data_IF_812986507651
#
_entry.id   IF_812986507651
#
_cell.length_a   1.000
_cell.length_b   1.000
_cell.length_c   1.000
_cell.angle_alpha   90.00
_cell.angle_beta   90.00
_cell.angle_gamma   90.00
#
_symmetry.space_group_name_H-M   'P 1'
#
loop_
_entity.id
_entity.type
_entity.pdbx_description
1 polymer ?
#
# COMPACT_ATOMS: atom_id res chain seq x y z
N UNK A 1 12.13 6.65 -18.27
CA UNK A 1 13.07 7.31 -18.06
C UNK A 1 13.73 7.81 -19.36
N UNK A 2 14.68 7.05 -19.77
CA UNK A 2 15.78 7.35 -20.74
C UNK A 2 15.25 7.43 -22.16
N UNK A 3 14.29 6.93 -22.63
CA UNK A 3 13.89 6.72 -24.18
C UNK A 3 13.06 8.35 -24.20
N UNK A 4 12.30 8.74 -23.15
CA UNK A 4 11.64 9.94 -23.07
C UNK A 4 12.53 10.60 -23.44
N UNK A 5 13.68 11.16 -22.86
CA UNK A 5 14.65 12.13 -22.96
C UNK A 5 15.12 12.04 -24.24
N UNK A 6 15.49 11.15 -24.65
CA UNK A 6 15.82 10.88 -25.96
C UNK A 6 14.97 11.60 -27.44
N UNK A 7 13.71 11.20 -27.31
CA UNK A 7 12.74 11.43 -28.09
C UNK A 7 12.57 12.96 -27.89
N UNK A 8 12.43 13.36 -26.72
CA UNK A 8 12.01 14.62 -26.41
C UNK A 8 13.31 15.72 -26.91
N UNK A 9 14.56 15.14 -27.00
CA UNK A 9 15.78 16.08 -27.90
C UNK A 9 15.16 15.89 -29.44
N UNK A 10 15.38 15.22 -29.89
CA UNK A 10 14.42 14.86 -31.60
C UNK A 10 13.27 16.10 -31.38
N UNK A 11 12.32 15.99 -30.82
CA UNK A 11 11.15 16.49 -30.72
C UNK A 11 11.57 18.66 -30.92
N UNK A 12 12.54 18.76 -29.76
CA UNK A 12 13.02 19.84 -29.62
C UNK A 12 13.57 20.26 -30.88
N UNK A 13 14.77 19.54 -31.72
CA UNK A 13 15.66 20.02 -32.16
C UNK A 13 15.17 20.44 -33.67
N UNK A 14 14.11 18.80 -33.86
CA UNK A 14 13.88 18.63 -35.71
C UNK A 14 12.31 19.09 -35.74
N UNK A 15 11.59 18.87 -34.78
CA UNK A 15 9.89 18.25 -34.81
C UNK A 15 9.16 19.72 -34.78
N UNK A 16 9.72 21.03 -33.44
CA UNK A 16 9.26 21.91 -33.38
C UNK A 16 9.76 22.91 -34.62
N UNK A 17 11.00 23.17 -35.00
CA UNK A 17 10.94 24.26 -36.02
C UNK A 17 10.47 23.89 -37.15
N UNK A 18 10.02 22.40 -37.38
CA UNK A 18 9.02 21.97 -38.81
C UNK A 18 7.92 22.10 -39.20
N UNK A 19 7.23 22.71 -37.70
CA UNK A 19 5.59 22.17 -37.57
C UNK A 19 4.91 21.00 -37.76
N UNK A 20 5.46 20.12 -37.74
CA UNK A 20 5.27 18.75 -38.16
C UNK A 20 3.82 18.30 -36.72
N UNK A 21 3.95 18.60 -35.70
CA UNK A 21 3.22 17.59 -35.22
C UNK A 21 3.26 18.94 -33.91
N UNK A 22 2.10 18.51 -32.48
CA UNK A 22 2.04 19.41 -31.62
C UNK A 22 2.87 18.96 -30.07
N UNK A 23 3.22 19.54 -29.56
CA UNK A 23 3.45 18.88 -28.36
C UNK A 23 2.62 18.15 -27.05
N UNK A 24 1.26 18.12 -27.11
CA UNK A 24 0.07 18.12 -26.98
C UNK A 24 0.23 16.08 -27.29
N UNK A 25 0.21 15.95 -28.63
CA UNK A 25 0.04 14.94 -29.55
C UNK A 25 1.00 14.12 -29.14
N UNK A 26 2.97 14.69 -29.36
CA UNK A 26 3.88 13.93 -28.27
C UNK A 26 4.06 13.35 -27.49
N UNK A 27 2.95 13.85 -26.17
CA UNK A 27 3.04 13.60 -24.97
C UNK A 27 2.45 12.62 -25.13
N UNK A 28 0.79 12.66 -25.39
CA UNK A 28 -0.56 11.81 -25.79
C UNK A 28 0.02 10.38 -25.92
N UNK A 29 0.88 10.45 -27.06
CA UNK A 29 0.87 9.28 -28.01
C UNK A 29 2.10 8.25 -27.10
N UNK A 30 2.81 8.98 -26.35
CA UNK A 30 3.91 8.71 -25.08
C UNK A 30 3.26 7.72 -24.24
N UNK A 31 1.99 8.43 -23.54
CA UNK A 31 1.11 7.86 -22.44
C UNK A 31 0.28 6.61 -23.25
N UNK A 32 -0.14 6.85 -24.44
CA UNK A 32 -1.22 5.56 -24.65
C UNK A 32 0.05 4.27 -25.10
N UNK A 33 0.88 4.49 -25.18
CA UNK A 33 2.29 3.10 -25.64
C UNK A 33 2.38 2.68 -23.82
N UNK A 34 2.52 3.48 -23.71
CA UNK A 34 3.39 3.41 -22.11
C UNK A 34 2.35 2.22 -21.33
N UNK A 35 1.01 2.53 -21.38
CA UNK A 35 -0.17 1.85 -20.52
C UNK A 35 -0.25 0.80 -21.26
N UNK A 36 0.06 -0.15 -22.38
CA UNK A 36 -0.45 -1.53 -22.31
C UNK A 36 1.11 -2.21 -21.90
N UNK A 37 2.47 -1.50 -21.68
CA UNK A 37 3.50 -1.97 -21.49
C UNK A 37 3.42 -2.03 -19.71
N UNK A 38 2.98 -1.04 -19.08
CA UNK A 38 2.91 -1.03 -17.83
C UNK A 38 1.41 -2.24 -17.22
N UNK A 39 0.65 -1.96 -17.96
CA UNK A 39 -0.36 -3.20 -17.59
C UNK A 39 0.07 -4.61 -17.80
N UNK A 40 1.14 -4.96 -18.60
CA UNK A 40 1.69 -6.37 -18.81
C UNK A 40 2.96 -6.33 -17.27
N UNK A 41 3.62 -5.44 -17.49
CA UNK A 41 4.40 -5.48 -16.45
C UNK A 41 3.69 -5.67 -14.84
N UNK A 42 2.47 -4.87 -14.33
CA UNK A 42 1.51 -5.11 -13.38
C UNK A 42 0.97 -6.49 -13.06
N UNK A 43 0.83 -7.14 -14.21
CA UNK A 43 0.03 -8.40 -14.32
C UNK A 43 1.06 -9.62 -13.93
N UNK A 44 2.71 -9.13 -14.40
CA UNK A 44 3.67 -10.09 -14.11
C UNK A 44 4.31 -10.10 -12.84
N UNK A 45 4.11 -8.41 -12.11
CA UNK A 45 4.59 -8.53 -10.65
C UNK A 45 2.88 -9.24 -9.63
N UNK A 46 2.20 -8.59 -10.36
CA UNK A 46 1.07 -9.32 -9.54
C UNK A 46 1.27 -10.86 -9.21
N UNK A 47 1.42 -11.46 -10.53
CA UNK A 47 1.59 -12.84 -10.77
C UNK A 47 2.80 -13.69 -9.73
N UNK A 48 3.97 -12.46 -9.59
CA UNK A 48 5.32 -13.38 -9.00
C UNK A 48 4.87 -12.90 -7.42
N UNK A 49 3.84 -12.25 -6.98
CA UNK A 49 3.64 -11.21 -5.61
C UNK A 49 3.17 -11.86 -5.01
N UNK A 50 1.73 -12.22 -6.00
CA UNK A 50 0.29 -12.91 -4.99
C UNK A 50 0.40 -14.16 -4.91
N UNK A 51 0.60 -14.77 -5.26
CA UNK A 51 0.19 -16.85 -5.33
C UNK A 51 1.11 -16.69 -4.69
N UNK A 52 2.68 -16.39 -3.91
CA UNK A 52 3.52 -17.01 -2.89
C UNK A 52 3.75 -16.55 -1.72
N UNK A 53 2.58 -15.07 -1.59
CA UNK A 53 1.83 -14.39 -0.37
C UNK A 53 0.62 -15.12 0.26
N UNK A 54 -0.44 -14.91 -0.41
CA UNK A 54 -1.75 -14.98 -0.40
C UNK A 54 -2.41 -16.88 -0.38
N UNK A 55 -1.15 -17.50 -1.58
CA UNK A 55 -1.80 -19.04 -2.08
C UNK A 55 -2.90 -18.46 -3.21
N UNK A 56 -3.75 -19.62 -2.98
CA UNK A 56 -4.31 -19.60 -4.74
C UNK A 56 -6.34 -20.00 -3.73
N UNK A 57 -6.12 -19.58 -2.47
CA UNK A 57 -7.71 -19.67 -1.57
C UNK A 57 -8.56 -18.98 -1.35
N UNK A 58 -7.77 -17.51 -2.14
CA UNK A 58 -8.55 -15.97 -1.85
C UNK A 58 -9.94 -16.33 -2.89
N UNK A 59 -11.13 -15.48 -2.30
CA UNK A 59 -11.82 -15.36 -3.30
C UNK A 59 -11.67 -15.10 -4.52
N UNK A 60 -11.99 -14.98 -6.34
CA UNK A 60 -12.32 -14.23 -7.25
C UNK A 60 -11.88 -12.78 -7.15
N UNK A 61 -13.17 -12.32 -6.61
CA UNK A 61 -13.61 -10.95 -6.36
C UNK A 61 -11.98 -10.17 -5.62
N UNK A 62 -11.52 -10.52 -4.73
CA UNK A 62 -10.56 -10.06 -3.67
C UNK A 62 -9.43 -10.20 -4.75
N UNK A 63 -9.11 -11.61 -5.24
CA UNK A 63 -7.83 -11.44 -6.36
C UNK A 63 -8.19 -10.56 -7.53
N UNK A 64 -9.13 -9.94 -7.87
CA UNK A 64 -9.05 -9.52 -8.88
C UNK A 64 -9.24 -7.81 -9.07
N UNK A 65 -9.65 -7.53 -7.54
CA UNK A 65 -9.47 -6.07 -6.86
C UNK A 65 -7.70 -5.81 -6.66
N UNK A 66 -7.04 -7.01 -6.13
CA UNK A 66 -5.76 -6.71 -5.92
C UNK A 66 -4.48 -6.45 -7.21
N UNK A 67 -5.11 -7.51 -8.54
CA UNK A 67 -4.56 -7.24 -9.60
C UNK A 67 -4.89 -5.61 -10.11
N UNK A 68 -6.02 -5.21 -9.94
CA UNK A 68 -6.01 -3.85 -10.44
C UNK A 68 -5.12 -2.54 -9.68
N UNK A 69 -5.57 -2.85 -8.40
CA UNK A 69 -4.70 -1.67 -7.48
C UNK A 69 -3.49 -2.08 -7.93
N UNK A 70 -2.43 -3.64 -8.48
CA UNK A 70 -1.30 -3.59 -8.82
C UNK A 70 -0.89 -2.72 -10.31
N UNK A 71 -2.24 -2.96 -11.05
CA UNK A 71 -1.95 -2.21 -12.47
C UNK A 71 -1.95 -0.76 -12.21
N UNK A 72 -2.75 -0.50 -11.27
CA UNK A 72 -3.27 1.15 -11.50
C UNK A 72 -1.79 1.53 -10.32
N UNK A 73 -1.19 1.33 -9.56
CA UNK A 73 0.20 1.34 -9.21
C UNK A 73 1.24 1.72 -10.33
N UNK A 74 1.41 0.77 -11.28
CA UNK A 74 2.38 0.85 -12.35
C UNK A 74 2.12 1.86 -13.28
N UNK A 75 0.84 2.13 -13.80
CA UNK A 75 0.15 3.09 -14.58
C UNK A 75 0.55 4.49 -13.37
N UNK A 76 0.62 4.56 -11.96
CA UNK A 76 0.27 5.75 -11.97
C UNK A 76 1.75 6.22 -11.87
N UNK A 77 2.63 5.32 -11.35
CA UNK A 77 3.97 5.53 -11.41
C UNK A 77 4.92 5.93 -12.88
N UNK A 78 4.46 5.03 -13.97
CA UNK A 78 4.92 6.28 -15.12
C UNK A 78 4.29 7.04 -15.34
N UNK A 79 2.96 7.63 -14.99
CA UNK A 79 2.43 9.09 -15.48
C UNK A 79 3.55 10.15 -14.51
N UNK A 80 3.81 9.78 -13.61
CA UNK A 80 4.48 10.43 -12.68
C UNK A 80 5.60 10.96 -12.73
N UNK A 81 6.11 9.58 -13.44
CA UNK A 81 8.03 9.85 -14.26
C UNK A 81 7.63 10.56 -15.41
N UNK A 82 6.45 10.53 -16.37
CA UNK A 82 6.50 11.38 -17.13
C UNK A 82 6.22 13.02 -17.08
N UNK A 83 5.42 13.06 -16.05
CA UNK A 83 5.15 14.59 -15.37
C UNK A 83 6.41 15.15 -15.43
N UNK A 84 7.52 14.94 -14.05
CA UNK A 84 8.84 15.33 -14.18
C UNK A 84 9.55 15.62 -14.77
N UNK A 85 9.55 14.17 -15.93
CA UNK A 85 10.41 14.84 -17.21
C UNK A 85 10.39 15.78 -18.05
N UNK A 86 8.88 15.74 -18.27
CA UNK A 86 8.15 16.52 -19.60
C UNK A 86 8.54 18.07 -18.62
N UNK A 87 8.46 18.41 -17.06
CA UNK A 87 8.53 20.28 -16.43
C UNK A 87 10.25 20.23 -16.15
N UNK A 88 11.28 19.48 -16.70
CA UNK A 88 12.58 19.94 -16.42
C UNK A 88 13.20 19.35 -17.81
N UNK A 89 14.44 20.07 -18.11
CA UNK A 89 15.08 19.54 -19.14
C UNK A 89 16.41 19.05 -19.03
N UNK A 90 17.14 19.12 -17.53
CA UNK A 90 18.03 18.47 -17.11
C UNK A 90 17.22 16.88 -16.96
N UNK A 91 17.96 15.86 -17.62
CA UNK A 91 17.53 14.49 -16.94
C UNK A 91 18.45 13.82 -15.77
N UNK A 92 19.41 14.75 -14.77
CA UNK A 92 19.73 14.54 -13.27
C UNK A 92 18.50 14.97 -12.66
N UNK A 93 18.20 16.31 -12.61
CA UNK A 93 17.34 16.99 -11.91
C UNK A 93 16.10 15.98 -12.07
N UNK A 94 15.63 16.50 -12.94
CA UNK A 94 13.99 15.25 -13.38
C UNK A 94 14.13 13.89 -12.79
N UNK A 95 15.35 13.23 -12.43
CA UNK A 95 15.71 11.52 -11.90
C UNK A 95 15.75 12.53 -10.20
N UNK A 96 16.15 13.38 -9.55
CA UNK A 96 16.15 13.47 -7.60
C UNK A 96 14.62 13.72 -7.63
N UNK A 97 14.12 15.21 -8.89
CA UNK A 97 12.91 15.18 -7.88
C UNK A 97 12.12 14.30 -8.37
N UNK A 98 12.03 13.14 -9.07
CA UNK A 98 11.28 11.91 -8.84
C UNK A 98 11.26 11.18 -7.80
N UNK A 99 12.63 10.87 -7.74
CA UNK A 99 12.87 10.08 -6.04
C UNK A 99 12.56 10.79 -4.88
N UNK A 100 12.42 12.00 -4.84
CA UNK A 100 11.82 13.09 -3.95
C UNK A 100 10.31 12.92 -3.36
N UNK A 101 9.64 13.18 -4.94
CA UNK A 101 8.40 12.63 -4.64
C UNK A 101 8.01 11.33 -3.97
N UNK A 102 8.61 10.26 -4.98
CA UNK A 102 8.27 8.88 -4.52
C UNK A 102 8.75 8.73 -3.01
N UNK A 103 9.64 9.17 -2.31
CA UNK A 103 10.26 9.02 -1.04
C UNK A 103 8.85 10.29 0.33
N UNK A 104 8.72 11.22 -0.34
CA UNK A 104 7.83 11.84 0.24
C UNK A 104 6.48 11.14 0.40
N UNK A 105 5.92 10.12 -0.69
CA UNK A 105 4.56 9.73 -0.89
C UNK A 105 4.74 8.64 -0.23
N UNK A 106 6.02 7.91 0.03
CA UNK A 106 5.99 6.37 0.25
C UNK A 106 6.19 6.95 1.97
N UNK A 107 7.13 7.89 2.54
CA UNK A 107 6.71 8.30 4.17
C UNK A 107 5.55 8.37 4.63
N UNK A 108 4.53 9.02 3.92
CA UNK A 108 2.99 9.82 4.18
C UNK A 108 2.07 8.88 3.76
N UNK A 109 2.56 7.45 3.50
CA UNK A 109 1.39 6.32 2.75
C UNK A 109 0.46 5.75 4.29
N UNK A 110 0.94 5.96 5.63
CA UNK A 110 0.50 5.75 6.44
C UNK A 110 0.46 4.67 6.88
N UNK A 111 1.57 3.50 6.40
CA UNK A 111 2.00 1.98 6.90
C UNK A 111 3.52 2.20 8.17
N UNK A 112 3.74 3.68 8.02
CA UNK A 112 5.00 3.94 8.94
C UNK A 112 4.37 4.03 9.78
N UNK A 113 3.72 4.73 10.09
CA UNK A 113 2.84 6.45 11.19
C UNK A 113 1.26 6.15 10.52
N UNK A 114 0.45 5.84 11.81
CA UNK A 114 -0.49 5.93 11.39
C UNK A 114 -1.14 7.44 11.55
N UNK A 115 -2.26 8.00 10.88
CA UNK A 115 -2.30 9.47 10.52
C UNK A 115 -2.95 10.24 11.90
N UNK A 116 -2.91 9.53 12.60
CA UNK A 116 -2.97 10.04 14.06
C UNK A 116 -1.42 10.56 14.82
N UNK A 117 -0.30 10.04 14.93
CA UNK A 117 0.82 10.25 15.33
C UNK A 117 1.59 11.32 14.09
N UNK A 118 0.47 11.88 13.09
CA UNK A 118 1.65 12.65 11.87
C UNK A 118 1.18 14.26 12.87
N UNK A 119 1.95 15.41 12.93
CA UNK A 119 1.78 16.24 12.84
C UNK A 119 0.40 16.97 12.02
N UNK A 120 -0.41 17.84 12.53
CA UNK A 120 -1.66 18.33 11.48
C UNK A 120 -1.34 19.11 10.39
N UNK A 121 0.25 19.61 10.14
CA UNK A 121 0.59 20.41 8.91
C UNK A 121 0.74 19.00 7.96
N UNK A 122 1.44 17.81 8.11
CA UNK A 122 1.69 17.02 7.43
C UNK A 122 0.05 16.02 6.76
N UNK A 123 -1.26 16.56 7.61
CA UNK A 123 -1.84 15.69 7.42
C UNK A 123 -2.55 15.45 5.65
N UNK A 124 -2.27 16.80 4.65
CA UNK A 124 -2.19 17.06 3.48
C UNK A 124 -1.49 15.63 2.96
N UNK A 125 -0.57 15.97 2.95
CA UNK A 125 0.20 14.68 2.41
C UNK A 125 0.13 13.64 2.47
N UNK A 126 -0.81 13.16 3.43
CA UNK A 126 -1.41 12.06 3.77
C UNK A 126 -2.76 11.52 2.58
N UNK A 127 -3.48 12.84 2.44
CA UNK A 127 -4.60 12.80 1.82
C UNK A 127 -4.30 12.90 0.16
N UNK A 128 -3.08 13.24 -0.18
CA UNK A 128 -3.42 13.72 -1.44
C UNK A 128 -1.70 12.34 -1.96
N UNK A 129 -1.22 11.53 -1.16
CA UNK A 129 -0.46 10.27 -1.32
C UNK A 129 -1.25 9.41 -1.66
N UNK A 130 -1.43 8.64 -3.24
CA UNK A 130 -1.74 7.88 -3.60
C UNK A 130 -1.16 6.20 -3.08
N UNK A 131 -0.04 6.33 -2.35
CA UNK A 131 0.46 4.86 -2.17
C UNK A 131 -0.41 4.60 -0.24
N UNK A 132 -1.25 6.15 0.28
CA UNK A 132 -2.35 5.71 1.27
C UNK A 132 -3.15 4.45 0.68
N UNK A 133 -3.97 5.61 -0.31
CA UNK A 133 -4.92 4.29 -0.87
C UNK A 133 -4.91 3.14 -1.58
N UNK A 134 -3.10 3.00 -2.01
CA UNK A 134 -3.03 1.60 -2.72
C UNK A 134 -2.44 0.72 -1.73
N UNK A 135 -2.07 1.08 -0.59
CA UNK A 135 -1.87 0.47 1.22
C UNK A 135 -3.35 -0.23 1.23
N UNK A 136 -3.94 1.36 1.96
CA UNK A 136 -5.23 0.67 2.07
C UNK A 136 -6.43 -0.19 1.34
N UNK A 137 -6.01 0.07 -0.04
CA UNK A 137 -6.72 -1.05 -0.87
C UNK A 137 -6.44 -2.34 -1.35
N UNK A 138 -5.56 -2.42 -0.76
CA UNK A 138 -4.80 -3.47 -1.18
C UNK A 138 -5.07 -4.80 0.34
N UNK A 139 -4.30 -3.90 1.33
CA UNK A 139 -4.49 -4.26 2.68
C UNK A 139 -5.82 -4.72 3.22
N UNK A 140 -6.73 -4.14 2.72
CA UNK A 140 -8.32 -4.11 3.27
C UNK A 140 -8.92 -5.30 2.26
N UNK A 141 -8.40 -5.07 1.36
CA UNK A 141 -9.06 -6.60 -0.12
C UNK A 141 -8.17 -7.44 0.46
N UNK A 142 -7.51 -8.19 0.91
CA UNK A 142 -6.56 -9.04 0.81
C UNK A 142 -6.75 -10.04 2.23
N UNK A 143 -6.57 -9.15 3.51
CA UNK A 143 -6.93 -9.38 4.89
C UNK A 143 -8.17 -9.65 5.86
N UNK A 144 -9.33 -8.81 4.58
CA UNK A 144 -10.52 -9.33 4.91
C UNK A 144 -11.05 -10.46 5.85
N UNK A 145 -11.58 -10.22 6.82
CA UNK A 145 -12.08 -11.45 7.63
C UNK A 145 -10.88 -12.67 7.99
N UNK A 146 -9.40 -12.19 7.93
CA UNK A 146 -8.34 -13.38 7.97
C UNK A 146 -8.31 -13.28 9.62
N UNK A 147 -8.44 -14.39 10.17
CA UNK A 147 -7.96 -15.02 11.57
C UNK A 147 -6.52 -14.69 11.64
N UNK A 148 -6.01 -14.50 12.49
CA UNK A 148 -4.95 -13.97 13.45
C UNK A 148 -4.58 -15.49 14.49
N UNK A 149 -3.78 -15.51 13.98
CA UNK A 149 -3.16 -16.84 15.15
C UNK A 149 -1.90 -16.43 15.30
N UNK A 150 -1.82 -16.21 17.08
CA UNK A 150 -0.67 -14.83 17.42
C UNK A 150 0.53 -16.36 17.58
N UNK A 151 1.52 -15.72 17.33
CA UNK A 151 2.94 -17.12 17.82
C UNK A 151 2.86 -16.55 19.58
N UNK A 152 4.04 -17.30 19.93
CA UNK A 152 4.36 -17.53 21.52
C UNK A 152 5.29 -16.56 21.55
N UNK A 153 5.63 -15.23 20.75
CA UNK A 153 6.46 -14.01 20.97
C UNK A 153 5.19 -12.71 20.96
N UNK A 154 4.19 -13.02 20.66
CA UNK A 154 3.01 -12.06 20.84
C UNK A 154 1.66 -12.39 21.49
N UNK A 155 2.22 -13.36 22.32
CA UNK A 155 1.27 -13.46 23.17
C UNK A 155 1.71 -13.11 24.34
N UNK A 156 0.80 -12.46 25.13
CA UNK A 156 1.14 -11.67 26.46
C UNK A 156 0.76 -12.79 27.65
N UNK A 157 2.28 -13.58 28.17
CA UNK A 157 1.61 -14.38 29.34
C UNK A 157 1.40 -13.62 30.47
N UNK A 158 0.63 -13.82 31.33
CA UNK A 158 0.39 -13.34 32.33
C UNK A 158 -0.42 -14.07 33.46
N UNK A 159 -0.16 -14.28 34.53
CA UNK A 159 -1.13 -14.79 36.18
C UNK A 159 -2.06 -14.28 35.99
N UNK A 160 -3.10 -14.94 36.63
CA UNK A 160 -4.61 -14.09 36.94
C UNK A 160 -4.39 -14.11 38.49
N UNK A 161 -5.43 -13.19 39.17
CA UNK A 161 -5.43 -13.28 40.47
C UNK A 161 -5.12 -14.88 40.91
N UNK A 162 -5.11 -14.81 42.33
CA UNK A 162 -5.84 -16.25 43.28
C UNK A 162 -7.30 -16.17 42.94
N UNK A 163 -7.63 -17.47 42.75
CA UNK A 163 -9.08 -17.90 42.54
C UNK A 163 -10.02 -17.31 41.47
N UNK A 164 -9.31 -17.20 40.55
CA UNK A 164 -9.88 -16.49 39.38
C UNK A 164 -9.22 -17.21 37.92
N UNK A 165 -10.04 -18.24 36.88
CA UNK A 165 -9.84 -18.56 35.69
C UNK A 165 -8.93 -17.62 35.04
N UNK A 166 -8.38 -17.43 33.99
CA UNK A 166 -8.57 -16.45 33.08
C UNK A 166 -9.19 -15.93 32.12
N UNK A 167 -10.42 -17.01 32.06
CA UNK A 167 -11.66 -16.53 31.34
C UNK A 167 -12.69 -15.50 31.95
N UNK A 168 -12.58 -15.89 33.58
CA UNK A 168 -13.25 -15.44 34.36
C UNK A 168 -12.03 -13.75 34.68
N UNK A 169 -11.19 -13.77 34.89
CA UNK A 169 -10.52 -12.73 34.52
C UNK A 169 -10.92 -11.47 33.50
N UNK A 170 -10.55 -12.10 32.04
CA UNK A 170 -10.57 -11.21 31.23
C UNK A 170 -11.69 -11.39 30.54
N UNK A 171 -12.97 -11.71 31.19
CA UNK A 171 -14.17 -11.82 30.67
C UNK A 171 -14.67 -10.42 30.58
N UNK A 172 -14.93 -9.55 31.52
CA UNK A 172 -14.87 -7.79 31.04
C UNK A 172 -14.06 -7.73 30.38
N UNK A 173 -12.79 -7.58 30.40
CA UNK A 173 -11.59 -6.88 29.05
C UNK A 173 -12.20 -7.13 28.20
N UNK A 174 -12.19 -8.36 28.03
CA UNK A 174 -13.00 -8.68 26.09
C UNK A 174 -13.90 -8.47 25.74
N UNK A 175 -14.77 -7.60 26.21
CA UNK A 175 -15.96 -6.81 25.95
C UNK A 175 -15.30 -5.23 25.71
N UNK A 176 -14.13 -5.02 26.08
CA UNK A 176 -13.93 -3.57 25.36
C UNK A 176 -12.87 -4.00 24.59
N UNK A 177 -12.13 -4.60 24.75
CA UNK A 177 -10.86 -5.22 23.77
C UNK A 177 -11.18 -6.59 23.16
N UNK A 178 -11.78 -6.92 22.30
CA UNK A 178 -11.85 -7.95 21.60
C UNK A 178 -10.36 -8.50 21.21
N UNK A 179 -10.02 -9.60 21.82
CA UNK A 179 -9.19 -10.19 21.66
C UNK A 179 -9.22 -11.91 21.76
N UNK A 180 -8.47 -12.89 21.08
CA UNK A 180 -8.13 -14.20 21.93
C UNK A 180 -7.89 -14.86 22.61
N UNK A 181 -8.19 -15.89 23.22
CA UNK A 181 -7.60 -16.48 24.97
C UNK A 181 -7.75 -17.86 24.05
N UNK A 182 -6.12 -18.48 24.07
CA UNK A 182 -5.51 -19.75 23.67
C UNK A 182 -5.98 -20.57 24.81
N UNK A 183 -5.86 -20.60 26.40
CA UNK A 183 -6.09 -21.19 27.32
C UNK A 183 -7.21 -20.36 28.36
N UNK A 184 -8.59 -20.65 28.53
CA UNK A 184 -9.37 -19.80 28.94
C UNK A 184 -9.46 -20.66 30.57
N UNK A 185 -8.94 -21.95 30.55
CA UNK A 185 -8.68 -22.43 31.64
C UNK A 185 -8.27 -22.51 33.02
N UNK A 186 -7.35 -22.10 32.46
CA UNK A 186 -5.51 -22.08 33.59
C UNK A 186 -5.89 -20.70 34.46
N UNK A 187 -5.30 -21.11 35.47
CA UNK A 187 -5.05 -20.28 37.05
C UNK A 187 -3.32 -19.85 36.73
N UNK A 188 -2.70 -20.80 35.69
CA UNK A 188 -1.28 -19.92 35.62
C UNK A 188 -0.92 -19.92 34.33
N UNK A 189 -0.13 -18.95 34.12
CA UNK A 189 0.31 -18.87 32.56
C UNK A 189 -0.40 -18.78 31.52
N UNK A 190 -1.96 -17.67 31.94
CA UNK A 190 -2.74 -17.43 30.47
C UNK A 190 -1.90 -16.76 29.43
N UNK A 191 -2.60 -17.15 28.20
CA UNK A 191 -2.18 -16.58 26.99
C UNK A 191 -2.89 -15.68 26.16
N UNK A 192 -2.50 -14.26 26.14
CA UNK A 192 -3.98 -13.64 25.73
C UNK A 192 -3.46 -13.04 24.19
N UNK A 193 -3.89 -13.13 23.07
CA UNK A 193 -3.55 -12.46 22.01
C UNK A 193 -4.52 -11.14 22.02
N UNK A 194 -3.98 -10.28 21.92
CA UNK A 194 -4.59 -8.74 21.27
C UNK A 194 -5.45 -8.64 20.38
N UNK A 195 -5.17 -9.34 19.19
CA UNK A 195 -5.51 -9.20 18.19
C UNK A 195 -5.97 -10.60 17.44
N UNK A 196 -7.55 -10.92 17.27
CA UNK A 196 -8.62 -12.15 17.08
C UNK A 196 -8.83 -12.28 15.32
N UNK A 197 -8.80 -10.64 14.92
CA UNK A 197 -8.93 -10.74 13.26
C UNK A 197 -8.11 -9.53 12.88
N UNK A 198 -7.70 -9.71 11.19
CA UNK A 198 -7.00 -8.94 10.70
C UNK A 198 -7.34 -6.96 10.58
N UNK A 199 -8.81 -7.24 10.62
CA UNK A 199 -10.02 -6.08 10.53
C UNK A 199 -9.23 -5.20 11.78
N UNK A 200 -8.99 -6.13 12.64
CA UNK A 200 -8.63 -4.72 14.12
C UNK A 200 -7.52 -4.18 14.16
N UNK A 201 -6.64 -4.39 13.33
CA UNK A 201 -5.33 -4.20 13.32
C UNK A 201 -5.71 -3.10 12.17
N UNK A 202 -6.43 -3.44 11.05
CA UNK A 202 -7.17 -2.35 10.15
C UNK A 202 -7.37 -1.20 10.57
N UNK A 203 -8.20 -1.38 11.04
CA UNK A 203 -9.03 -0.35 11.61
C UNK A 203 -8.13 0.67 12.57
N UNK A 204 -7.45 0.37 13.66
CA UNK A 204 -6.69 0.75 13.94
C UNK A 204 -6.03 1.64 13.40
N UNK A 205 -5.49 1.48 12.44
CA UNK A 205 -4.73 2.55 11.20
C UNK A 205 -5.88 3.42 10.37
N UNK A 206 -6.84 3.37 10.63
CA UNK A 206 -7.60 3.71 9.68
C UNK A 206 -8.50 3.55 8.61
N UNK A 207 -7.82 2.47 8.04
CA UNK A 207 -8.00 1.30 6.86
C UNK A 207 -9.73 0.66 7.22
N UNK A 208 -11.00 1.19 7.10
CA UNK A 208 -12.11 0.54 6.91
C UNK A 208 -12.77 0.19 5.81
N UNK A 209 -13.79 -0.73 5.80
CA UNK A 209 -13.87 -0.97 4.82
C UNK A 209 -15.74 -0.63 4.36
#
# INVERSE_FOLDING_TARGET
MPKFVVQRSLYEVRETPSRVYSWQVFVLSHIVVEIPWQILVGVCCYASFYYPVFGVNTPSGSKGLVLLFVVQFYVYAASMAQMVIASNNDPLLGAILAIFMFALSFIFSGVLQPPSALPGFWIFMYNVSPFTYYVGGISGTALRGRQVICSQAELSVFNPPTDYTCGQYMGPYLQVAPGKLNNPDVMSGCEYCSISYADQNLSAREISY
#
